data_IF_518039401723
#
_entry.id   IF_518039401723
#
_cell.length_a   1.000
_cell.length_b   1.000
_cell.length_c   1.000
_cell.angle_alpha   90.00
_cell.angle_beta   90.00
_cell.angle_gamma   90.00
#
_symmetry.space_group_name_H-M   'P 1'
#
loop_
_entity.id
_entity.type
_entity.pdbx_description
1 polymer ?
#
# COMPACT_ATOMS: atom_id res chain seq x y z
N UNK A 1 -3.14 -19.30 -6.76
CA UNK A 1 -3.37 -17.61 -6.25
C UNK A 1 -3.66 -18.12 -4.82
N UNK A 2 -4.33 -19.42 -4.60
CA UNK A 2 -4.38 -20.12 -3.01
C UNK A 2 -3.78 -20.45 -2.67
N UNK A 3 -2.30 -21.11 -2.87
CA UNK A 3 -1.08 -21.46 -1.88
C UNK A 3 -0.76 -19.97 -1.44
N UNK A 4 -0.69 -18.89 -1.72
CA UNK A 4 0.11 -18.10 -1.49
C UNK A 4 -1.23 -16.66 -0.81
N UNK A 5 -2.27 -16.93 -1.39
CA UNK A 5 -3.20 -15.56 -0.89
C UNK A 5 -4.27 -16.09 -0.34
N UNK A 6 -4.43 -15.20 0.90
CA UNK A 6 -5.69 -16.03 1.87
C UNK A 6 -7.45 -15.46 0.80
N UNK A 7 -7.59 -15.98 0.83
CA UNK A 7 -8.96 -16.28 0.01
C UNK A 7 -9.10 -15.58 -1.09
N UNK A 8 -8.37 -13.83 -1.73
CA UNK A 8 -8.18 -13.49 -2.94
C UNK A 8 -6.83 -12.58 -2.87
N UNK A 9 -6.36 -12.63 -3.88
CA UNK A 9 -5.13 -11.19 -4.60
C UNK A 9 -5.63 -9.94 -3.53
N UNK A 10 -4.71 -9.20 -3.38
CA UNK A 10 -3.57 -9.46 -2.79
C UNK A 10 -2.89 -9.83 -1.15
N UNK A 11 -4.09 -10.05 -0.53
CA UNK A 11 -4.28 -10.70 0.69
C UNK A 11 -3.15 -12.10 1.00
N UNK A 12 -1.62 -12.33 1.49
CA UNK A 12 -1.24 -12.78 1.72
C UNK A 12 -1.41 -14.00 3.18
N UNK A 13 -1.43 -15.44 2.73
CA UNK A 13 -2.03 -16.62 3.88
C UNK A 13 -0.70 -16.72 4.49
N UNK A 14 -0.28 -17.41 5.54
CA UNK A 14 1.05 -17.56 5.79
C UNK A 14 2.75 -18.34 5.11
N UNK A 15 2.08 -19.23 4.06
CA UNK A 15 2.47 -19.76 3.16
C UNK A 15 3.08 -18.51 1.96
N UNK A 16 2.28 -17.45 1.83
CA UNK A 16 2.66 -16.67 0.95
C UNK A 16 3.57 -15.53 1.57
N UNK A 17 3.53 -15.24 3.31
CA UNK A 17 4.18 -14.31 3.91
C UNK A 17 5.47 -15.39 3.81
N UNK A 18 5.92 -16.43 3.70
CA UNK A 18 7.20 -17.71 4.43
C UNK A 18 8.07 -16.80 2.96
N UNK A 19 7.30 -17.32 2.05
CA UNK A 19 7.97 -17.42 0.62
C UNK A 19 8.62 -16.31 0.41
N UNK A 20 7.81 -15.00 0.89
CA UNK A 20 8.03 -13.56 0.77
C UNK A 20 9.30 -13.23 1.53
N UNK A 21 9.36 -14.12 2.87
CA UNK A 21 10.53 -13.57 3.49
C UNK A 21 11.52 -14.61 3.84
N UNK A 22 11.63 -15.48 2.55
CA UNK A 22 12.64 -15.96 1.41
C UNK A 22 12.91 -15.72 0.55
N UNK A 23 12.44 -14.06 0.59
CA UNK A 23 13.64 -13.24 -0.75
C UNK A 23 12.79 -13.75 -2.09
N UNK A 24 11.40 -14.73 -2.16
CA UNK A 24 11.50 -15.11 -3.59
C UNK A 24 12.56 -16.31 -4.04
N UNK A 25 13.32 -16.20 -3.29
CA UNK A 25 14.30 -17.69 -3.70
C UNK A 25 13.86 -19.30 -3.97
N UNK A 26 13.08 -19.05 -3.39
CA UNK A 26 12.23 -20.72 -3.06
C UNK A 26 11.00 -21.08 -4.25
N UNK A 27 11.41 -20.43 -5.45
CA UNK A 27 10.68 -20.10 -6.96
C UNK A 27 11.67 -21.59 -7.70
N UNK A 28 10.98 -22.66 -8.04
CA UNK A 28 12.09 -24.00 -8.63
C UNK A 28 12.98 -23.41 -9.90
N UNK A 29 13.41 -22.56 -9.83
CA UNK A 29 14.25 -21.89 -11.47
C UNK A 29 15.68 -21.84 -11.06
N UNK A 30 16.59 -22.68 -11.54
CA UNK A 30 18.16 -22.49 -11.19
C UNK A 30 18.57 -21.22 -11.33
N UNK A 31 19.07 -20.56 -10.48
CA UNK A 31 19.75 -19.48 -10.45
C UNK A 31 20.71 -19.18 -11.97
N UNK A 32 21.11 -18.14 -12.29
CA UNK A 32 21.88 -17.80 -13.48
C UNK A 32 23.34 -18.55 -13.29
N UNK A 33 24.02 -19.89 -13.82
CA UNK A 33 25.27 -19.76 -13.54
C UNK A 33 25.73 -20.30 -14.62
N UNK A 34 27.02 -19.95 -14.98
CA UNK A 34 28.06 -19.92 -15.73
C UNK A 34 27.44 -19.67 -17.34
N UNK A 35 27.64 -20.41 -18.34
CA UNK A 35 27.29 -20.32 -19.61
C UNK A 35 26.14 -20.45 -19.99
N UNK A 36 24.85 -20.90 -19.14
CA UNK A 36 24.00 -21.16 -19.14
C UNK A 36 22.80 -20.01 -19.13
N UNK A 37 22.80 -18.93 -19.73
CA UNK A 37 22.04 -17.73 -19.84
C UNK A 37 20.68 -17.99 -20.28
N UNK A 38 19.97 -18.93 -19.50
CA UNK A 38 18.55 -18.82 -19.74
C UNK A 38 17.43 -18.16 -18.76
N UNK A 39 17.06 -16.97 -19.21
CA UNK A 39 16.49 -16.10 -18.48
C UNK A 39 14.97 -17.19 -18.11
N UNK A 40 14.13 -17.66 -19.20
CA UNK A 40 13.41 -18.60 -18.81
C UNK A 40 13.05 -18.69 -17.57
N UNK A 41 14.55 -19.60 -17.01
CA UNK A 41 14.83 -20.44 -15.71
C UNK A 41 14.82 -19.84 -14.04
N UNK A 42 14.77 -18.66 -14.66
CA UNK A 42 15.14 -17.22 -13.45
C UNK A 42 14.20 -16.18 -13.20
N UNK A 43 13.63 -15.85 -14.17
CA UNK A 43 12.54 -14.76 -14.56
C UNK A 43 11.05 -15.04 -14.74
N UNK A 44 10.36 -14.82 -13.78
CA UNK A 44 8.97 -14.68 -13.84
C UNK A 44 8.63 -13.56 -13.86
N UNK A 45 7.47 -13.50 -15.75
CA UNK A 45 6.58 -11.85 -15.66
C UNK A 45 4.99 -12.27 -15.71
N UNK A 46 4.58 -11.10 -15.02
CA UNK A 46 3.41 -11.00 -14.84
C UNK A 46 2.43 -9.41 -15.36
N UNK A 47 1.90 -9.43 -16.53
CA UNK A 47 0.81 -8.16 -17.10
C UNK A 47 -0.20 -7.94 -15.80
N UNK A 48 0.08 -6.86 -14.96
CA UNK A 48 -1.88 -7.07 -14.39
C UNK A 48 -2.05 -5.10 -15.15
N UNK A 49 -3.40 -5.75 -15.08
CA UNK A 49 -4.38 -4.89 -15.66
C UNK A 49 -5.66 -4.28 -14.65
N UNK A 50 -6.07 -3.31 -14.47
CA UNK A 50 -7.04 -2.75 -13.89
C UNK A 50 -7.95 -2.21 -14.62
N UNK A 51 -9.33 -2.56 -15.06
CA UNK A 51 -10.13 -1.28 -15.18
C UNK A 51 -11.42 -1.29 -14.46
N UNK A 52 -11.77 0.09 -14.23
CA UNK A 52 -12.72 0.60 -13.16
C UNK A 52 -13.40 1.28 -13.51
N UNK A 53 -14.96 1.41 -12.83
CA UNK A 53 -15.70 2.29 -12.45
C UNK A 53 -16.10 2.74 -11.56
N UNK A 54 -16.51 4.47 -11.25
CA UNK A 54 -16.52 4.79 -10.02
C UNK A 54 -17.75 5.77 -10.42
N UNK A 55 -18.73 5.78 -9.10
CA UNK A 55 -19.66 6.85 -9.20
C UNK A 55 -20.02 7.52 -7.48
N UNK A 56 -20.05 8.91 -7.64
CA UNK A 56 -20.12 9.54 -6.46
C UNK A 56 -21.92 9.95 -6.43
N UNK A 57 -22.51 10.34 -5.24
CA UNK A 57 -24.16 10.95 -5.43
C UNK A 57 -23.50 12.36 -5.24
N UNK A 58 -22.16 12.75 -5.60
CA UNK A 58 -22.10 14.24 -5.53
C UNK A 58 -22.46 14.92 -6.84
N UNK A 59 -22.61 16.33 -6.84
CA UNK A 59 -23.10 17.00 -8.37
C UNK A 59 -21.64 17.10 -8.91
N UNK A 60 -21.44 16.67 -10.39
CA UNK A 60 -20.30 17.16 -11.20
C UNK A 60 -20.28 18.17 -11.31
N UNK A 61 -18.91 18.56 -10.89
CA UNK A 61 -17.83 19.84 -11.17
C UNK A 61 -17.76 20.52 -12.49
N UNK A 62 -17.79 21.50 -12.57
CA UNK A 62 -17.96 22.52 -13.84
C UNK A 62 -16.19 22.04 -14.23
N UNK A 63 -15.99 22.03 -15.56
CA UNK A 63 -14.86 21.31 -16.08
C UNK A 63 -13.98 22.61 -15.80
N UNK A 64 -13.18 22.82 -14.82
CA UNK A 64 -11.73 23.27 -14.89
C UNK A 64 -10.68 22.70 -15.32
N UNK A 65 -10.54 23.03 -17.07
CA UNK A 65 -9.41 23.46 -17.98
C UNK A 65 -9.49 21.53 -18.70
N UNK A 66 -10.55 21.19 -18.70
CA UNK A 66 -10.88 20.36 -19.68
C UNK A 66 -10.60 18.70 -19.84
N UNK A 67 -10.16 18.14 -18.22
CA UNK A 67 -10.08 16.49 -18.38
C UNK A 67 -11.38 16.55 -17.07
N UNK A 68 -12.38 15.10 -17.48
CA UNK A 68 -13.08 14.75 -16.70
C UNK A 68 -12.70 14.50 -14.98
N UNK A 69 -12.51 15.03 -14.20
CA UNK A 69 -12.49 14.98 -12.74
C UNK A 69 -12.63 13.23 -12.00
N UNK A 70 -11.85 12.40 -11.77
CA UNK A 70 -12.24 11.01 -10.80
C UNK A 70 -13.62 11.38 -9.97
N UNK A 71 -14.09 9.94 -10.09
CA UNK A 71 -15.13 9.73 -9.52
C UNK A 71 -16.39 10.68 -9.34
N UNK A 72 -17.11 11.27 -10.37
CA UNK A 72 -18.04 12.33 -11.05
C UNK A 72 -19.04 11.54 -10.87
N UNK A 73 -20.52 12.15 -10.06
CA UNK A 73 -22.01 12.42 -10.42
C UNK A 73 -22.46 11.23 -11.52
N UNK A 74 -21.80 11.32 -12.68
CA UNK A 74 -22.27 10.78 -13.87
C UNK A 74 -21.39 9.96 -14.02
N UNK A 75 -20.91 9.18 -13.46
CA UNK A 75 -19.84 8.35 -12.73
C UNK A 75 -18.44 8.20 -13.89
N UNK A 76 -17.12 7.71 -13.98
CA UNK A 76 -15.82 7.77 -14.41
C UNK A 76 -15.69 5.97 -15.21
N UNK A 77 -15.47 6.05 -16.42
CA UNK A 77 -14.36 4.90 -16.42
C UNK A 77 -13.10 4.77 -17.11
N UNK A 78 -12.53 4.11 -16.32
CA UNK A 78 -10.76 4.16 -16.26
C UNK A 78 -10.23 3.37 -16.37
N UNK A 79 -9.76 3.11 -17.95
CA UNK A 79 -9.11 1.75 -18.85
C UNK A 79 -8.44 2.05 -19.26
N UNK A 80 -7.27 1.78 -19.25
CA UNK A 80 -6.59 1.07 -17.67
C UNK A 80 -6.79 1.87 -16.88
N UNK A 81 -6.77 1.52 -15.31
CA UNK A 81 -6.89 2.57 -14.32
C UNK A 81 -5.12 2.18 -14.03
N UNK A 82 -4.70 0.80 -14.19
CA UNK A 82 -3.52 0.13 -13.76
C UNK A 82 -3.41 -0.74 -15.03
N UNK A 83 -2.10 -1.10 -15.55
CA UNK A 83 -1.56 -1.67 -16.40
C UNK A 83 -0.12 -1.30 -15.85
N UNK A 84 0.50 -3.07 -15.40
CA UNK A 84 1.67 -2.54 -15.11
C UNK A 84 2.61 -4.17 -15.16
N UNK A 85 4.11 -3.64 -15.18
CA UNK A 85 4.28 -5.09 -15.62
C UNK A 85 5.08 -5.74 -14.05
N UNK A 86 4.77 -7.21 -14.14
CA UNK A 86 5.38 -7.64 -12.54
C UNK A 86 6.87 -8.35 -13.35
N UNK A 87 8.25 -8.21 -12.52
CA UNK A 87 9.08 -8.63 -13.02
C UNK A 87 9.16 -9.47 -11.64
N UNK A 88 9.86 -10.48 -11.64
CA UNK A 88 10.55 -11.05 -10.19
C UNK A 88 11.40 -12.41 -10.97
N UNK A 89 12.25 -13.02 -10.14
CA UNK A 89 13.04 -14.12 -9.82
C UNK A 89 14.11 -14.20 -9.08
N UNK A 90 14.92 -15.28 -9.09
CA UNK A 90 16.31 -15.53 -8.03
C UNK A 90 17.24 -15.58 -9.13
N UNK A 91 17.55 -14.46 -8.57
CA UNK A 91 19.65 -14.30 -9.66
C UNK A 91 20.63 -14.99 -8.83
N UNK A 92 20.38 -15.37 -7.58
CA UNK A 92 21.56 -16.18 -6.73
C UNK A 92 21.10 -17.49 -5.81
N UNK A 93 21.50 -18.04 -5.34
CA UNK A 93 21.26 -19.40 -4.30
C UNK A 93 20.11 -18.52 -3.07
N UNK A 94 20.92 -16.75 -2.74
CA UNK A 94 20.09 -16.37 -1.62
C UNK A 94 19.82 -14.65 -1.93
N UNK A 95 19.43 -14.86 -3.59
CA UNK A 95 19.08 -13.56 -4.25
C UNK A 95 17.78 -13.77 -4.71
N UNK A 96 16.85 -12.83 -4.41
CA UNK A 96 15.76 -12.55 -5.52
C UNK A 96 15.80 -11.00 -5.86
N UNK A 97 14.64 -11.12 -6.81
CA UNK A 97 14.55 -9.71 -6.82
C UNK A 97 12.78 -9.64 -7.46
N UNK A 98 12.19 -8.34 -7.22
CA UNK A 98 11.33 -8.09 -7.47
C UNK A 98 11.19 -6.62 -8.44
N UNK A 99 10.82 -6.43 -9.75
CA UNK A 99 10.45 -4.89 -10.35
C UNK A 99 8.84 -5.14 -10.40
N UNK A 100 8.52 -3.52 -10.37
CA UNK A 100 7.39 -2.80 -10.52
C UNK A 100 7.45 -2.00 -11.40
N UNK A 101 6.98 -2.35 -13.17
CA UNK A 101 7.22 -1.52 -14.20
C UNK A 101 5.48 -0.87 -14.07
N UNK A 102 5.64 0.55 -14.34
CA UNK A 102 4.26 1.03 -14.63
C UNK A 102 3.81 1.36 -16.39
N UNK A 103 3.35 0.95 -16.89
CA UNK A 103 3.14 0.66 -18.54
C UNK A 103 2.47 2.15 -18.85
N UNK A 104 1.16 2.03 -18.12
CA UNK A 104 0.06 3.10 -18.27
C UNK A 104 0.12 4.26 -17.32
N UNK A 105 -0.42 5.83 -17.53
CA UNK A 105 -0.17 6.75 -16.64
C UNK A 105 0.64 7.79 -16.68
N UNK A 106 1.02 8.34 -16.17
CA UNK A 106 1.69 9.74 -16.08
C UNK A 106 3.24 9.60 -15.35
N UNK A 107 2.97 8.62 -14.58
CA UNK A 107 4.33 8.21 -13.44
C UNK A 107 5.99 7.71 -14.06
N UNK A 108 6.45 7.65 -13.35
CA UNK A 108 7.97 6.55 -13.63
C UNK A 108 7.50 5.31 -13.75
N UNK A 109 8.69 4.60 -15.42
CA UNK A 109 8.07 3.69 -15.82
C UNK A 109 8.47 2.42 -14.52
N UNK A 110 9.71 3.03 -14.01
CA UNK A 110 9.69 2.12 -12.79
C UNK A 110 9.46 2.60 -11.27
N UNK A 111 8.20 1.74 -11.10
CA UNK A 111 7.11 1.91 -9.82
C UNK A 111 8.02 1.70 -8.70
N UNK A 112 8.35 0.28 -8.83
CA UNK A 112 9.07 -0.12 -7.97
C UNK A 112 10.65 -1.23 -8.41
N UNK A 113 11.83 -1.51 -7.07
CA UNK A 113 12.59 -2.15 -7.13
C UNK A 113 12.47 -2.50 -5.58
N UNK A 114 12.75 -3.98 -5.46
CA UNK A 114 13.78 -4.67 -4.72
C UNK A 114 14.46 -5.86 -4.71
N UNK A 115 15.84 -6.07 -4.24
CA UNK A 115 16.76 -7.05 -4.45
C UNK A 115 16.84 -7.92 -3.07
N UNK A 116 16.14 -8.79 -2.42
CA UNK A 116 16.48 -9.56 -1.06
C UNK A 116 16.90 -10.36 -1.19
N UNK A 117 18.11 -10.18 -0.22
CA UNK A 117 19.23 -11.18 -0.04
C UNK A 117 19.28 -11.88 1.26
N UNK A 118 18.91 -12.55 1.25
CA UNK A 118 18.60 -13.73 2.54
C UNK A 118 19.47 -14.67 3.01
N UNK A 119 20.02 -15.12 4.04
CA UNK A 119 20.26 -16.39 4.84
C UNK A 119 19.83 -16.47 6.23
N UNK A 120 19.72 -17.93 5.92
CA UNK A 120 19.35 -18.78 6.86
C UNK A 120 20.46 -19.00 8.48
N UNK A 121 20.33 -18.78 9.23
CA UNK A 121 21.28 -18.40 10.46
C UNK A 121 20.63 -19.36 11.80
N UNK A 122 20.84 -20.32 12.43
CA UNK A 122 20.80 -20.81 13.80
C UNK A 122 19.14 -20.62 13.98
N UNK A 123 18.02 -21.00 12.28
CA UNK A 123 16.96 -21.74 12.54
C UNK A 123 16.35 -19.63 12.16
N UNK A 124 17.13 -18.75 12.28
CA UNK A 124 16.57 -17.67 11.77
C UNK A 124 16.90 -17.29 10.31
N UNK A 125 15.89 -16.61 9.90
CA UNK A 125 15.83 -15.61 8.58
C UNK A 125 16.54 -13.89 8.90
N UNK A 126 18.04 -14.41 8.33
CA UNK A 126 18.41 -12.62 8.62
C UNK A 126 18.82 -12.26 7.16
N UNK A 127 18.27 -10.57 6.73
CA UNK A 127 18.51 -10.61 5.19
C UNK A 127 18.70 -8.89 5.54
N UNK A 128 19.42 -8.15 4.28
CA UNK A 128 19.23 -7.16 3.75
C UNK A 128 18.67 -6.88 2.35
N UNK A 129 17.40 -5.79 1.95
CA UNK A 129 16.77 -5.35 0.73
C UNK A 129 17.07 -4.33 0.45
N UNK A 130 17.78 -4.08 -0.36
CA UNK A 130 18.08 -2.47 -1.40
C UNK A 130 16.83 -2.44 -2.10
N UNK A 131 16.23 -1.33 -2.10
CA UNK A 131 14.33 -0.87 -2.61
C UNK A 131 14.65 0.67 -2.71
N UNK A 132 13.57 0.54 -3.97
CA UNK A 132 13.32 1.77 -4.42
C UNK A 132 11.75 1.99 -4.84
N UNK A 133 10.60 2.86 -4.11
CA UNK A 133 9.65 3.00 -4.77
C UNK A 133 8.78 4.40 -5.26
N UNK A 134 7.82 4.18 -5.93
CA UNK A 134 7.46 6.05 -6.03
C UNK A 134 6.33 6.45 -5.15
N UNK A 135 5.63 5.01 -4.32
CA UNK A 135 4.57 5.16 -3.41
C UNK A 135 4.08 4.63 -2.46
N UNK A 136 4.95 3.36 -2.36
CA UNK A 136 4.53 2.83 -1.03
C UNK A 136 5.82 2.48 -0.07
N UNK A 137 6.34 3.93 0.70
CA UNK A 137 6.93 3.88 1.15
C UNK A 137 8.17 2.97 1.80
N UNK A 138 8.67 3.06 2.87
CA UNK A 138 9.97 2.51 3.43
C UNK A 138 9.24 0.99 4.20
N UNK A 139 8.50 0.88 4.13
CA UNK A 139 7.35 -0.82 4.03
C UNK A 139 7.67 -1.34 2.69
N UNK A 140 7.88 -0.56 1.59
CA UNK A 140 7.95 -1.69 0.84
C UNK A 140 9.16 -3.02 0.59
N UNK A 141 10.26 -2.66 1.19
CA UNK A 141 11.64 -3.31 1.53
C UNK A 141 11.03 -4.27 1.85
N UNK A 142 10.42 -4.58 3.06
CA UNK A 142 10.10 -5.58 3.98
C UNK A 142 9.19 -5.24 4.91
N UNK A 143 7.95 -6.31 3.93
CA UNK A 143 6.67 -6.41 5.21
C UNK A 143 5.73 -7.06 4.56
N UNK A 144 5.49 -8.27 5.72
CA UNK A 144 4.74 -9.64 5.31
C UNK A 144 3.45 -9.23 5.46
N UNK A 145 3.12 -8.45 7.19
CA UNK A 145 1.51 -8.25 6.96
C UNK A 145 0.61 -7.72 6.29
N UNK A 146 -0.91 -8.52 5.76
CA UNK A 146 -1.12 -7.55 4.75
C UNK A 146 -1.88 -6.52 5.54
N UNK A 147 -1.94 -5.75 7.19
CA UNK A 147 -2.13 -4.44 7.83
C UNK A 147 -0.94 -3.66 7.89
N UNK A 148 0.48 -4.15 7.58
CA UNK A 148 1.23 -3.10 8.12
C UNK A 148 1.79 -2.79 6.73
N UNK A 149 1.68 -3.38 5.41
CA UNK A 149 1.96 -2.24 4.08
C UNK A 149 0.57 -1.81 3.93
N UNK A 150 1.46 -0.72 2.85
CA UNK A 150 0.48 0.97 2.26
C UNK A 150 -1.06 0.47 2.11
N UNK A 151 -0.84 -1.31 1.26
CA UNK A 151 -1.72 -1.51 0.80
C UNK A 151 -2.79 -2.59 1.91
N UNK A 152 -3.37 -1.92 2.65
CA UNK A 152 -4.33 -2.98 3.40
C UNK A 152 -5.08 -3.97 2.83
N UNK A 153 -5.76 -5.41 3.40
CA UNK A 153 -6.42 -5.76 2.52
C UNK A 153 -7.95 -5.32 2.44
N UNK A 154 -7.97 -5.00 0.68
CA UNK A 154 -8.76 -4.30 0.31
C UNK A 154 -9.32 -5.42 -0.81
N UNK A 155 -10.92 -5.51 -0.84
CA UNK A 155 -11.17 -5.93 -1.72
C UNK A 155 -11.73 -5.33 -2.96
N UNK A 156 -11.45 -3.85 -3.37
CA UNK A 156 -11.18 -2.80 -4.47
C UNK A 156 -9.87 -2.05 -4.13
N UNK A 157 -9.69 -2.04 -5.31
CA UNK A 157 -8.36 -0.72 -4.53
C UNK A 157 -9.19 0.53 -4.66
N UNK A 158 -10.22 0.81 -3.81
CA UNK A 158 -11.31 2.21 -4.02
C UNK A 158 -10.28 3.31 -3.59
N UNK A 159 -9.93 4.00 -4.42
CA UNK A 159 -9.36 4.95 -4.39
C UNK A 159 -9.34 6.16 -2.94
N UNK A 160 -10.67 6.22 -2.18
CA UNK A 160 -11.29 6.61 -0.78
C UNK A 160 -11.55 5.43 0.29
N UNK A 161 -11.10 4.56 -0.04
CA UNK A 161 -10.91 3.63 1.28
C UNK A 161 -9.58 3.03 1.38
N UNK A 162 -8.56 3.64 2.29
CA UNK A 162 -7.58 3.20 2.19
C UNK A 162 -7.15 2.70 3.94
N UNK A 163 -6.18 2.09 3.76
CA UNK A 163 -5.51 1.46 4.89
C UNK A 163 -5.01 2.60 6.07
N UNK A 164 -5.22 2.32 7.36
CA UNK A 164 -4.59 3.53 8.32
C UNK A 164 -2.87 4.16 7.87
N UNK A 165 -2.20 3.10 7.30
CA UNK A 165 -0.98 3.94 7.29
C UNK A 165 -0.84 4.20 5.75
N UNK A 166 -1.65 3.42 4.51
CA UNK A 166 -1.88 4.29 3.49
C UNK A 166 -2.61 5.92 3.68
N UNK A 167 -3.25 6.03 4.54
CA UNK A 167 -3.92 7.16 4.47
C UNK A 167 -2.92 8.36 5.26
N UNK A 168 -2.21 7.91 6.36
CA UNK A 168 -1.29 8.84 6.87
C UNK A 168 -0.01 8.98 6.35
N UNK A 169 0.23 7.93 5.81
CA UNK A 169 2.39 8.21 5.60
C UNK A 169 2.11 8.02 3.73
N UNK A 170 0.96 7.99 3.09
CA UNK A 170 1.02 7.70 2.06
C UNK A 170 0.17 8.56 0.97
N UNK A 171 -1.07 9.06 1.39
CA UNK A 171 -2.32 9.87 1.05
C UNK A 171 -1.49 11.25 1.27
N UNK A 172 -1.48 12.07 0.32
CA UNK A 172 -1.63 13.61 0.45
C UNK A 172 -0.38 14.28 -0.19
N UNK A 173 -0.30 15.35 -0.32
CA UNK A 173 0.78 16.19 -1.05
C UNK A 173 1.53 16.24 -0.22
N UNK A 174 2.62 15.73 -0.05
CA UNK A 174 3.74 16.16 0.68
C UNK A 174 4.34 17.26 0.07
N UNK A 175 4.89 17.88 1.43
CA UNK A 175 5.81 19.34 0.93
C UNK A 175 6.92 19.01 -0.20
N UNK A 176 6.66 19.96 -1.36
CA UNK A 176 7.52 19.85 -2.18
C UNK A 176 6.77 19.36 -3.69
N UNK A 177 5.69 18.83 -3.49
CA UNK A 177 4.26 18.35 -4.06
C UNK A 177 4.46 16.83 -4.69
N UNK A 178 5.51 16.11 -4.31
CA UNK A 178 5.09 14.55 -4.88
C UNK A 178 4.31 13.93 -3.45
N UNK A 179 4.56 12.59 -3.48
CA UNK A 179 3.86 11.47 -2.97
C UNK A 179 4.53 11.49 -1.63
N UNK A 180 4.09 11.29 -0.53
CA UNK A 180 4.99 10.83 0.90
C UNK A 180 5.53 9.49 0.90
N UNK A 181 5.35 8.73 -0.14
CA UNK A 181 5.36 7.04 -0.44
C UNK A 181 6.43 7.43 -1.43
N UNK A 182 7.13 8.28 -1.99
CA UNK A 182 8.41 8.13 -2.90
C UNK A 182 9.69 7.67 -1.87
N UNK A 183 10.11 6.69 -1.81
CA UNK A 183 11.14 6.33 -0.86
C UNK A 183 12.40 5.12 -1.95
N UNK A 184 13.94 5.57 -1.38
CA UNK A 184 15.34 4.53 -1.30
C UNK A 184 15.52 4.42 -0.64
N UNK A 185 16.08 2.86 0.39
CA UNK A 185 16.55 2.54 1.28
C UNK A 185 17.18 0.90 1.39
N UNK A 186 17.42 1.11 1.99
CA UNK A 186 17.81 -0.46 2.65
C UNK A 186 16.89 -0.88 3.84
N UNK A 187 16.24 -2.06 3.83
CA UNK A 187 15.88 -2.93 4.85
C UNK A 187 16.96 -3.93 5.25
N UNK A 188 17.16 -3.77 6.59
CA UNK A 188 18.37 -5.05 7.42
C UNK A 188 16.44 -5.68 8.29
N UNK A 189 16.44 -7.29 8.08
CA UNK A 189 15.83 -8.12 8.60
C UNK A 189 16.01 -9.18 9.55
N UNK A 190 15.21 -9.52 10.96
CA UNK A 190 15.36 -10.70 11.39
C UNK A 190 13.95 -11.38 11.20
N UNK A 191 13.94 -12.59 10.50
CA UNK A 191 12.52 -13.51 10.65
C UNK A 191 12.66 -14.53 11.43
N UNK A 192 11.70 -14.73 11.71
CA UNK A 192 11.10 -16.60 12.62
C UNK A 192 10.03 -16.89 12.13
N UNK A 193 9.17 -18.04 12.41
CA UNK A 193 7.54 -18.23 12.73
C UNK A 193 7.03 -17.48 13.64
N UNK A 194 7.61 -17.00 14.78
CA UNK A 194 7.21 -16.09 15.80
C UNK A 194 7.13 -14.58 15.66
N UNK A 195 7.86 -14.03 15.09
CA UNK A 195 7.96 -12.33 15.03
C UNK A 195 9.46 -12.39 13.59
N UNK A 196 9.05 -11.42 13.93
CA UNK A 196 10.22 -9.90 12.54
C UNK A 196 10.36 -9.00 12.82
N UNK A 197 11.41 -8.76 12.55
CA UNK A 197 11.77 -6.78 12.82
C UNK A 197 12.56 -6.78 11.76
N UNK A 198 12.32 -4.98 11.81
CA UNK A 198 13.08 -4.58 10.34
C UNK A 198 13.76 -2.79 11.16
N UNK A 199 14.71 -3.01 10.44
CA UNK A 199 15.50 -1.15 10.16
C UNK A 199 15.81 -1.07 8.84
N UNK A 200 14.98 0.46 8.88
CA UNK A 200 15.00 0.68 7.46
C UNK A 200 16.07 1.65 7.05
N UNK A 201 17.33 2.11 7.07
CA UNK A 201 17.43 3.69 6.95
C UNK A 201 17.05 4.14 5.46
N UNK A 202 16.45 4.96 5.14
CA UNK A 202 16.09 5.83 3.93
C UNK A 202 16.17 6.94 3.49
N UNK A 203 15.81 7.31 2.24
CA UNK A 203 15.57 8.32 2.44
C UNK A 203 14.40 9.24 1.30
N UNK A 204 13.50 9.98 1.34
CA UNK A 204 12.26 10.08 0.83
C UNK A 204 12.13 10.50 -0.53
N UNK A 205 13.11 9.75 -1.99
CA UNK A 205 13.26 10.03 -2.78
C UNK A 205 13.48 8.54 -3.73
N UNK A 206 13.05 8.88 -4.57
CA UNK A 206 12.35 8.09 -5.47
C UNK A 206 13.50 8.01 -7.19
N UNK A 207 14.26 7.51 -7.30
CA UNK A 207 14.40 7.70 -8.79
C UNK A 207 14.73 9.43 -9.58
N UNK A 208 14.86 10.59 -8.79
CA UNK A 208 15.18 11.84 -9.45
C UNK A 208 15.97 11.79 -10.95
N UNK A 209 15.20 12.28 -11.61
CA UNK A 209 15.69 12.30 -13.09
C UNK A 209 16.91 12.34 -13.20
N UNK A 210 17.64 12.02 -14.72
CA UNK A 210 19.13 12.48 -14.65
C UNK A 210 20.60 12.39 -14.06
N UNK A 211 20.09 10.99 -13.02
CA UNK A 211 21.32 10.42 -12.06
C UNK A 211 21.45 11.86 -11.17
N UNK A 212 20.54 12.29 -10.84
CA UNK A 212 21.19 13.27 -9.47
C UNK A 212 21.46 12.44 -8.12
N UNK A 213 21.64 13.15 -7.53
CA UNK A 213 22.07 12.16 -6.07
C UNK A 213 20.42 12.16 -5.29
N UNK A 214 20.36 10.68 -4.93
CA UNK A 214 19.09 10.65 -3.83
C UNK A 214 18.84 11.27 -2.74
N UNK A 215 20.24 12.14 -1.96
CA UNK A 215 20.13 12.45 -0.87
C UNK A 215 21.04 11.24 0.39
N UNK A 216 21.24 11.12 1.59
CA UNK A 216 21.55 10.63 2.76
C UNK A 216 20.49 9.95 2.83
N UNK A 217 20.48 8.47 4.06
CA UNK A 217 19.69 7.57 4.61
C UNK A 217 19.19 7.98 5.50
N UNK A 218 19.47 9.39 6.24
CA UNK A 218 18.93 9.86 7.36
C UNK A 218 17.36 10.16 8.22
N UNK A 219 16.49 9.23 7.21
CA UNK A 219 14.92 8.41 8.12
C UNK A 219 15.19 7.47 8.14
N UNK A 220 14.84 6.96 9.53
CA UNK A 220 14.30 5.48 9.69
C UNK A 220 13.26 5.01 10.29
N UNK A 221 13.13 3.67 9.63
CA UNK A 221 11.90 2.99 9.73
C UNK A 221 12.03 1.66 10.14
N UNK A 222 10.85 1.78 11.83
CA UNK A 222 11.49 0.53 12.77
C UNK A 222 9.96 -0.02 12.31
N UNK A 223 9.80 -1.79 12.14
CA UNK A 223 8.99 -2.52 12.43
C UNK A 223 9.31 -3.84 13.28
N UNK A 224 8.23 -4.05 14.48
CA UNK A 224 8.25 -5.05 14.89
C UNK A 224 6.57 -5.64 14.91
N UNK A 225 6.92 -6.80 14.69
CA UNK A 225 5.61 -7.63 14.79
C UNK A 225 5.91 -9.24 15.17
N UNK A 226 4.79 -9.74 16.53
CA UNK A 226 4.56 -11.05 16.65
C UNK A 226 3.42 -11.87 15.68
N UNK A 227 3.97 -12.89 15.29
CA UNK A 227 3.01 -13.90 14.87
C UNK A 227 2.74 -15.28 14.81
N UNK A 228 1.93 -15.32 16.21
CA UNK A 228 1.42 -16.74 16.84
C UNK A 228 0.49 -17.29 15.74
N UNK A 229 0.22 -18.58 15.95
CA UNK A 229 -0.64 -19.34 15.72
C UNK A 229 -0.92 -20.21 16.63
N UNK A 230 -2.99 -19.35 17.13
CA UNK A 230 -3.60 -20.17 18.64
C UNK A 230 -4.70 -20.41 17.79
N UNK A 231 -4.71 -21.61 17.81
CA UNK A 231 -6.22 -22.62 17.21
C UNK A 231 -6.56 -22.73 16.18
N UNK A 232 -5.54 -22.56 15.56
CA UNK A 232 -6.10 -22.95 13.80
C UNK A 232 -5.70 -21.13 13.23
N UNK A 233 -5.88 -20.29 14.25
CA UNK A 233 -5.55 -18.68 13.65
C UNK A 233 -4.40 -18.62 13.00
N UNK A 234 -4.13 -18.01 12.39
CA UNK A 234 -2.88 -17.09 12.06
C UNK A 234 -3.29 -16.13 12.69
N UNK A 235 -2.72 -15.48 13.44
CA UNK A 235 -2.38 -14.03 14.25
C UNK A 235 -0.80 -13.35 14.23
N UNK A 236 -1.36 -12.06 13.81
CA UNK A 236 0.13 -11.17 13.74
C UNK A 236 -0.25 -10.00 14.81
N UNK A 237 0.39 -9.17 15.20
CA UNK A 237 0.57 -7.67 16.08
C UNK A 237 1.56 -7.64 16.42
N UNK A 238 1.34 -5.80 15.34
CA UNK A 238 3.12 -4.88 14.97
C UNK A 238 2.70 -3.37 15.61
N UNK A 239 4.30 -2.82 15.42
CA UNK A 239 4.66 -1.59 15.74
C UNK A 239 5.67 -1.07 14.51
N UNK A 240 4.77 -0.01 14.07
CA UNK A 240 5.53 1.06 13.02
C UNK A 240 6.23 2.11 13.17
N UNK A 241 7.40 2.59 13.15
CA UNK A 241 7.46 4.17 13.65
C UNK A 241 8.30 4.66 12.86
N UNK A 242 8.44 5.62 12.55
CA UNK A 242 9.25 7.20 11.14
C UNK A 242 9.84 7.80 11.80
N UNK A 243 11.16 8.05 12.11
CA UNK A 243 11.94 9.30 12.70
C UNK A 243 13.22 9.39 11.38
N UNK A 244 13.59 10.90 11.68
CA UNK A 244 14.79 11.60 11.24
C UNK A 244 14.33 12.91 10.42
N UNK A 245 15.74 13.16 9.74
CA UNK A 245 15.17 14.25 8.77
C UNK A 245 16.28 14.16 7.79
N UNK A 246 15.36 14.71 6.44
CA UNK A 246 16.33 14.57 5.38
C UNK A 246 16.05 15.73 4.06
N UNK A 247 16.24 15.77 2.89
CA UNK A 247 16.09 16.75 1.62
C UNK A 247 15.70 15.48 1.00
N UNK A 248 14.02 16.61 0.33
CA UNK A 248 13.32 15.96 -0.33
C UNK A 248 13.65 16.75 -2.15
N UNK A 249 13.95 16.40 -2.96
CA UNK A 249 14.14 16.52 -4.63
C UNK A 249 12.20 17.21 -4.43
N UNK A 250 12.03 18.26 -4.86
CA UNK A 250 10.54 18.67 -5.97
C UNK A 250 11.19 18.20 -7.50
N UNK A 251 9.79 18.24 -8.15
CA UNK A 251 9.87 17.77 -9.57
C UNK A 251 11.23 18.42 -10.30
N UNK A 252 12.25 18.76 -10.49
CA UNK A 252 12.92 19.09 -10.87
C UNK A 252 14.20 19.83 -10.86
N UNK A 253 13.95 20.64 -9.57
CA UNK A 253 15.19 21.96 -9.15
C UNK A 253 15.21 22.22 -8.05
N UNK A 254 13.67 21.95 -6.94
CA UNK A 254 14.12 22.55 -5.52
C UNK A 254 14.27 21.68 -4.12
N UNK A 255 15.31 21.06 -3.69
CA UNK A 255 15.34 20.53 -2.55
C UNK A 255 14.50 21.36 -1.08
N UNK A 256 13.48 20.20 -0.61
CA UNK A 256 13.17 20.95 0.60
C UNK A 256 13.35 20.22 1.80
N UNK A 257 13.44 20.57 2.89
CA UNK A 257 14.23 19.78 3.97
C UNK A 257 12.97 19.23 4.40
N UNK A 258 12.72 17.93 4.87
CA UNK A 258 11.62 17.54 5.70
C UNK A 258 11.92 16.36 6.85
N UNK A 259 11.26 16.80 8.35
CA UNK A 259 10.99 15.58 8.84
C UNK A 259 10.39 14.19 8.69
N UNK A 260 10.70 13.05 9.15
CA UNK A 260 10.06 12.34 8.99
C UNK A 260 9.16 11.48 10.02
N UNK A 261 8.06 11.60 11.06
CA UNK A 261 7.28 11.53 11.55
C UNK A 261 6.32 11.15 11.99
N UNK A 262 6.42 9.47 12.52
CA UNK A 262 4.94 8.79 12.56
C UNK A 262 5.24 7.41 13.51
N UNK A 263 4.03 6.88 13.43
CA UNK A 263 4.15 5.56 14.33
C UNK A 263 2.33 5.01 13.77
N UNK A 264 2.55 3.53 13.49
CA UNK A 264 1.45 3.08 13.64
C UNK A 264 1.47 1.92 14.30
N UNK A 265 0.51 1.17 14.81
CA UNK A 265 0.23 0.20 15.09
C UNK A 265 -1.20 -0.77 14.43
N UNK A 266 -0.82 -2.13 14.07
CA UNK A 266 -1.82 -3.17 13.39
C UNK A 266 -1.30 -4.86 14.14
N UNK A 267 -2.96 -5.61 13.84
CA UNK A 267 -3.05 -6.68 13.85
C UNK A 267 -3.95 -7.11 12.89
N UNK A 268 -3.60 -8.44 12.80
CA UNK A 268 -4.21 -9.47 12.01
C UNK A 268 -4.85 -11.09 12.53
N UNK A 269 -6.12 -11.26 11.93
CA UNK A 269 -6.18 -12.37 12.46
C UNK A 269 -6.79 -12.60 10.96
N UNK A 270 -6.10 -14.40 10.93
CA UNK A 270 -6.86 -15.43 9.31
C UNK A 270 -7.23 -16.37 9.96
N UNK A 271 -8.20 -17.15 9.50
CA UNK A 271 -8.66 -18.66 10.25
C UNK A 271 -10.03 -18.38 9.54
N UNK A 272 -10.92 -19.42 10.32
CA UNK A 272 -11.94 -20.06 9.70
C UNK A 272 -13.34 -20.00 10.98
N UNK A 273 -14.83 -19.32 10.28
CA UNK A 273 -15.57 -19.96 11.06
C UNK A 273 -16.26 -20.86 10.33
N UNK A 274 -16.53 -22.34 11.03
CA UNK A 274 -16.89 -23.11 10.44
C UNK A 274 -16.30 -24.08 8.61
N UNK A 275 -16.82 -24.10 7.89
CA UNK A 275 -16.14 -24.14 6.68
C UNK A 275 -15.77 -22.43 5.67
N UNK A 276 -15.93 -21.57 6.63
CA UNK A 276 -15.79 -20.17 5.54
C UNK A 276 -14.65 -19.23 5.91
N UNK A 277 -13.89 -19.18 5.35
CA UNK A 277 -12.44 -18.24 6.08
C UNK A 277 -12.76 -16.94 6.28
N UNK A 278 -12.02 -16.81 7.67
CA UNK A 278 -12.38 -15.10 7.85
C UNK A 278 -11.03 -14.51 8.25
N UNK A 279 -11.19 -13.34 7.63
CA UNK A 279 -9.55 -12.30 7.72
C UNK A 279 -10.98 -11.40 8.61
N UNK A 280 -10.17 -10.77 9.92
CA UNK A 280 -9.93 -9.50 10.40
C UNK A 280 -8.52 -8.67 10.68
N UNK A 281 -8.80 -7.67 10.33
CA UNK A 281 -7.79 -6.65 10.19
C UNK A 281 -8.19 -5.36 10.81
N UNK A 282 -7.26 -4.84 11.84
CA UNK A 282 -6.93 -3.67 12.43
C UNK A 282 -6.05 -2.81 12.32
N UNK A 283 -5.78 -1.53 11.76
CA UNK A 283 -4.66 -0.74 11.78
C UNK A 283 -5.05 0.71 12.39
N UNK A 284 -3.92 1.29 13.47
CA UNK A 284 -4.10 2.57 14.03
C UNK A 284 -2.63 3.70 12.86
N UNK A 285 -2.69 4.60 12.92
CA UNK A 285 -1.38 5.19 12.31
C UNK A 285 -1.71 6.69 12.79
N UNK A 286 -0.64 7.81 13.11
CA UNK A 286 -0.41 9.08 13.52
C UNK A 286 0.36 9.67 12.94
N UNK A 287 0.45 10.72 12.19
CA UNK A 287 1.65 11.74 11.94
C UNK A 287 1.80 12.92 12.80
N UNK A 288 2.52 13.28 13.42
CA UNK A 288 2.17 14.85 14.47
C UNK A 288 2.35 15.69 13.07
N UNK A 289 1.29 17.13 13.23
CA UNK A 289 0.91 18.25 12.69
C UNK A 289 2.86 19.02 12.51
N UNK A 290 2.66 19.65 12.02
CA UNK A 290 3.69 20.49 11.12
C UNK A 290 3.43 21.98 12.14
N UNK A 291 5.00 22.47 12.76
CA UNK A 291 4.76 23.93 13.03
C UNK A 291 4.42 24.60 12.08
N UNK A 292 3.98 26.08 12.06
CA UNK A 292 3.43 26.44 10.98
C UNK A 292 4.82 27.56 10.88
N UNK A 293 5.65 27.92 9.95
CA UNK A 293 6.85 28.30 9.51
C UNK A 293 7.87 27.60 9.35
N UNK A 294 7.96 26.10 9.97
CA UNK A 294 8.77 25.06 10.08
C UNK A 294 9.84 25.08 8.67
N UNK A 295 10.66 25.25 8.79
CA UNK A 295 12.05 24.92 7.61
C UNK A 295 12.16 23.85 7.41
N UNK A 296 11.73 22.82 8.16
CA UNK A 296 11.37 20.61 7.97
C UNK A 296 10.14 20.18 8.22
N UNK A 297 9.18 20.82 7.39
CA UNK A 297 7.74 20.47 7.74
C UNK A 297 7.82 18.80 8.09
N UNK A 298 6.74 17.87 8.67
CA UNK A 298 6.45 16.37 8.62
C UNK A 298 6.16 16.15 6.93
N UNK A 299 7.08 15.00 6.88
CA UNK A 299 6.70 14.81 5.37
C UNK A 299 5.53 13.92 5.02
N UNK A 300 4.83 13.34 6.27
CA UNK A 300 3.56 12.80 6.08
C UNK A 300 2.27 13.69 6.36
N UNK A 301 2.62 14.70 7.38
CA UNK A 301 1.52 15.71 7.36
C UNK A 301 1.79 17.19 7.46
N UNK A 302 1.66 17.96 6.25
CA UNK A 302 1.90 19.27 6.23
C UNK A 302 0.95 20.22 7.09
N UNK A 303 0.05 19.76 8.09
CA UNK A 303 -0.67 20.50 8.39
C UNK A 303 -0.84 20.78 9.84
N UNK A 304 -1.00 21.74 10.77
CA UNK A 304 -0.71 21.73 12.08
C UNK A 304 -1.13 20.90 12.69
N UNK A 305 -2.32 20.02 12.72
CA UNK A 305 -3.07 19.34 13.57
C UNK A 305 -2.83 17.84 13.31
N UNK A 306 -2.52 17.09 14.16
CA UNK A 306 -2.13 15.76 13.73
C UNK A 306 -2.99 14.87 12.99
N UNK A 307 -2.67 14.46 12.06
CA UNK A 307 -2.72 13.13 10.71
C UNK A 307 -3.07 11.93 11.52
N UNK A 308 -4.16 11.15 11.38
CA UNK A 308 -4.44 10.04 12.14
C UNK A 308 -5.66 9.66 11.14
N UNK A 309 -5.59 7.96 11.48
CA UNK A 309 -6.27 7.15 10.77
C UNK A 309 -6.55 5.77 11.84
N UNK A 310 -7.90 5.25 12.04
CA UNK A 310 -7.70 4.20 12.27
C UNK A 310 -8.72 2.90 11.68
N UNK A 311 -8.45 1.73 11.25
CA UNK A 311 -9.55 1.10 9.93
C UNK A 311 -9.53 -0.12 10.83
N UNK A 312 -10.75 -0.73 10.89
CA UNK A 312 -10.88 -2.38 11.55
C UNK A 312 -12.04 -2.67 10.01
N UNK A 313 -11.36 -4.11 9.81
CA UNK A 313 -12.14 -4.44 8.38
C UNK A 313 -12.14 -6.18 9.14
N UNK A 314 -13.28 -6.74 8.97
CA UNK A 314 -13.45 -8.21 8.08
C UNK A 314 -14.24 -8.79 7.08
N UNK A 315 -13.48 -9.27 6.61
CA UNK A 315 -13.74 -10.52 5.32
C UNK A 315 -13.78 -11.95 5.71
N UNK A 316 -15.09 -11.84 5.20
CA UNK A 316 -15.67 -13.24 4.76
C UNK A 316 -15.91 -13.97 3.82
N UNK A 317 -15.17 -15.11 3.23
CA UNK A 317 -14.99 -16.10 2.38
C UNK A 317 -16.62 -16.37 2.05
N UNK A 318 -17.71 -16.42 2.03
CA UNK A 318 -18.62 -16.79 1.55
C UNK A 318 -19.16 -17.67 0.81
N UNK A 319 -18.49 -18.15 0.00
CA UNK A 319 -17.59 -18.61 -1.09
C UNK A 319 -16.03 -19.21 -1.14
N UNK A 320 -15.82 -20.10 -0.57
CA UNK A 320 -13.93 -20.18 -0.40
C UNK A 320 -13.37 -20.55 -1.66
N UNK A 321 -12.45 -19.28 -1.86
CA UNK A 321 -11.48 -19.16 -2.83
C UNK A 321 -12.21 -18.74 -3.53
N UNK A 322 -13.34 -17.97 -3.74
CA UNK A 322 -14.66 -17.29 -5.08
C UNK A 322 -15.62 -16.41 -5.15
N UNK A 323 -15.90 -16.50 -3.92
CA UNK A 323 -16.33 -15.06 -3.37
C UNK A 323 -16.31 -14.71 -2.07
N UNK A 324 -16.08 -13.37 -1.76
CA UNK A 324 -16.18 -12.61 -0.48
C UNK A 324 -16.85 -11.61 0.13
N UNK A 325 -17.22 -11.21 1.19
CA UNK A 325 -17.56 -10.30 1.29
C UNK A 325 -16.94 -9.33 2.77
N UNK A 326 -17.25 -7.97 2.36
CA UNK A 326 -16.22 -7.70 3.31
C UNK A 326 -17.01 -6.11 4.19
N UNK A 327 -16.92 -6.22 5.11
CA UNK A 327 -17.22 -4.57 6.06
C UNK A 327 -16.22 -3.97 6.58
N UNK A 328 -15.71 -2.92 6.41
CA UNK A 328 -14.54 -2.22 6.73
C UNK A 328 -15.15 -0.62 7.51
N UNK A 329 -14.54 -0.51 8.30
CA UNK A 329 -14.88 1.16 9.02
C UNK A 329 -13.45 1.56 9.02
N UNK A 330 -13.62 3.09 8.79
CA UNK A 330 -12.28 4.20 9.25
C UNK A 330 -12.72 5.45 9.99
N UNK A 331 -12.44 5.54 11.12
CA UNK A 331 -12.23 6.71 11.62
C UNK A 331 -10.87 7.53 11.35
N UNK A 332 -10.84 8.45 10.54
CA UNK A 332 -9.51 9.52 10.37
C UNK A 332 -9.75 11.20 10.24
N UNK A 333 -8.83 11.87 10.84
CA UNK A 333 -8.75 13.16 10.22
C UNK A 333 -7.82 13.62 9.60
N UNK A 334 -7.58 14.38 8.78
CA UNK A 334 -6.38 15.05 7.39
C UNK A 334 -5.78 15.63 8.07
N UNK A 335 -5.91 16.68 9.78
CA UNK A 335 -4.94 17.71 10.21
C UNK A 335 -5.23 19.03 9.76
N UNK A 336 -6.24 19.21 8.92
CA UNK A 336 -6.79 20.21 8.53
C UNK A 336 -7.21 20.84 9.71
N UNK A 337 -7.43 22.52 9.70
CA UNK A 337 -8.17 23.07 11.33
C UNK A 337 -9.36 22.67 11.23
N UNK A 338 -10.15 22.65 9.69
CA UNK A 338 -11.30 22.70 9.35
C UNK A 338 -12.07 21.67 9.12
N UNK A 339 -12.92 21.02 8.92
CA UNK A 339 -13.52 20.05 8.23
C UNK A 339 -12.27 18.87 8.18
N UNK A 340 -11.67 18.53 8.92
CA UNK A 340 -10.35 17.38 8.84
C UNK A 340 -11.03 16.36 8.81
N UNK A 341 -12.30 15.85 9.76
CA UNK A 341 -13.12 14.45 9.67
C UNK A 341 -13.38 13.63 8.53
N UNK A 342 -12.66 12.62 9.00
CA UNK A 342 -13.30 11.61 7.48
C UNK A 342 -13.52 10.21 7.60
N UNK A 343 -14.50 9.72 8.43
CA UNK A 343 -15.23 8.75 9.06
C UNK A 343 -15.91 7.91 7.64
N UNK A 344 -15.68 6.94 7.19
CA UNK A 344 -16.83 6.36 6.32
C UNK A 344 -16.84 4.69 6.88
N UNK A 345 -17.59 3.82 6.29
CA UNK A 345 -18.13 2.81 6.59
C UNK A 345 -18.53 2.08 4.67
N UNK A 346 -17.66 0.60 4.60
CA UNK A 346 -17.30 0.30 3.46
C UNK A 346 -18.37 -1.03 3.23
N UNK A 347 -18.87 -1.26 2.41
CA UNK A 347 -19.31 -2.77 2.03
C UNK A 347 -18.26 -3.13 0.86
N UNK A 348 -17.96 -3.95 0.91
CA UNK A 348 -17.31 -4.95 -0.83
C UNK A 348 -17.90 -6.17 -0.66
N UNK A 349 -17.46 -6.28 -2.00
CA UNK A 349 -17.39 -7.93 -2.40
C UNK A 349 -16.41 -8.19 -3.13
N UNK A 350 -16.15 -9.36 -3.34
CA UNK A 350 -15.27 -10.42 -4.44
C UNK A 350 -16.37 -11.71 -5.17
N UNK A 351 -15.76 -11.46 -6.51
CA UNK A 351 -15.69 -12.69 -7.06
C UNK A 351 -14.67 -13.10 -8.17
N UNK A 352 -14.32 -14.08 -7.57
CA UNK A 352 -12.96 -14.87 -9.14
C UNK A 352 -13.94 -15.54 -10.66
N UNK A 353 -13.52 -14.82 -11.38
CA UNK A 353 -14.46 -15.59 -12.62
C UNK A 353 -13.46 -16.44 -12.92
N UNK A 354 -12.63 -16.04 -13.21
CA UNK A 354 -11.24 -17.16 -13.39
C UNK A 354 -9.89 -17.25 -12.62
N UNK A 355 -9.18 -18.19 -12.83
CA UNK A 355 -7.94 -18.40 -12.17
C UNK A 355 -7.19 -17.03 -12.13
N UNK A 356 -6.87 -15.87 -12.76
CA UNK A 356 -6.49 -14.96 -12.52
C UNK A 356 -7.32 -13.33 -13.26
N UNK A 357 -8.40 -13.63 -12.78
CA UNK A 357 -9.78 -12.57 -13.63
C UNK A 357 -10.68 -12.29 -12.56
N UNK A 358 -10.51 -11.21 -11.29
CA UNK A 358 -11.21 -10.92 -10.34
C UNK A 358 -12.01 -9.89 -10.33
N UNK A 359 -13.71 -10.16 -10.33
CA UNK A 359 -14.60 -8.84 -10.39
C UNK A 359 -14.39 -8.17 -8.44
N UNK A 360 -14.08 -6.92 -8.70
CA UNK A 360 -14.63 -5.96 -7.22
C UNK A 360 -15.87 -5.38 -7.09
N UNK A 361 -16.44 -5.25 -6.44
CA UNK A 361 -17.37 -4.08 -5.68
C UNK A 361 -17.07 -3.56 -4.33
N UNK A 362 -16.94 -2.17 -4.44
CA UNK A 362 -17.03 -1.43 -2.98
C UNK A 362 -17.91 -0.02 -3.30
N UNK A 363 -18.69 -0.71 -1.71
CA UNK A 363 -19.52 0.82 -1.89
C UNK A 363 -19.50 1.64 -0.12
N UNK A 364 -18.80 2.67 -0.35
CA UNK A 364 -18.42 3.69 0.91
C UNK A 364 -19.72 4.81 0.99
N UNK A 365 -19.92 4.83 2.49
CA UNK A 365 -20.76 6.22 2.68
C UNK A 365 -19.90 6.67 4.05
N UNK A 366 -19.95 7.74 3.62
CA UNK A 366 -19.42 8.72 4.79
C UNK A 366 -20.66 8.89 5.88
N UNK A 367 -19.72 8.40 7.71
CA UNK A 367 -20.41 8.99 8.65
C UNK A 367 -20.55 10.33 9.09
N UNK A 368 -22.13 10.60 9.10
CA UNK A 368 -22.59 11.78 10.01
C UNK A 368 -21.43 12.56 10.64
N UNK A 369 -21.18 13.45 10.71
CA UNK A 369 -20.07 14.67 11.63
C UNK A 369 -18.78 14.76 11.35
N UNK A 370 -19.13 14.31 9.60
CA UNK A 370 -17.48 15.12 8.83
C UNK A 370 -17.86 16.78 8.70
N UNK A 371 -18.22 17.28 9.14
CA UNK A 371 -18.57 18.57 8.67
C UNK A 371 -18.83 18.94 7.67
N UNK A 372 -20.25 18.21 7.27
CA UNK A 372 -20.91 18.65 5.98
C UNK A 372 -19.81 18.06 4.69
N UNK A 373 -18.47 18.34 4.76
CA UNK A 373 -17.72 18.69 3.16
C UNK A 373 -17.69 16.76 2.71
N UNK A 374 -18.41 16.87 1.64
CA UNK A 374 -18.72 15.41 0.58
C UNK A 374 -16.60 15.22 0.69
N UNK A 375 -16.34 13.68 0.57
CA UNK A 375 -14.87 13.24 0.37
C UNK A 375 -14.89 13.32 -1.27
N UNK A 376 -16.03 12.41 -1.43
CA UNK A 376 -16.19 11.50 -3.13
C UNK A 376 -16.17 12.74 -3.48
N UNK A 377 -15.83 12.90 -5.20
CA UNK A 377 -15.96 13.83 -6.46
C UNK A 377 -14.90 14.42 -6.52
N UNK A 378 -15.11 15.20 -7.96
CA UNK A 378 -13.96 15.72 -8.55
C UNK A 378 -13.44 16.88 -8.30
N UNK A 379 -13.58 17.59 -7.49
CA UNK A 379 -13.27 18.44 -6.07
C UNK A 379 -13.65 18.38 -5.11
N UNK A 380 -13.12 18.14 -4.16
CA UNK A 380 -13.15 18.44 -2.68
C UNK A 380 -12.83 19.88 -2.31
N UNK A 381 -14.42 20.65 -3.06
CA UNK A 381 -14.08 22.11 -2.41
C UNK A 381 -14.27 22.57 -1.20
N UNK A 382 -14.19 23.72 -0.66
CA UNK A 382 -14.19 23.96 0.81
C UNK A 382 -15.35 23.81 1.30
N UNK A 383 -16.85 23.74 0.37
CA UNK A 383 -18.17 24.37 0.26
C UNK A 383 -19.09 23.01 0.65
N UNK A 384 -18.11 22.11 0.26
CA UNK A 384 -19.01 20.13 0.56
C UNK A 384 -19.80 20.34 -0.51
N UNK A 385 -20.51 21.40 -1.51
CA UNK A 385 -21.56 21.26 -2.20
C UNK A 385 -21.55 20.14 -3.84
N UNK A 386 -20.33 19.68 -4.15
CA UNK A 386 -20.39 19.05 -5.42
C UNK A 386 -19.35 17.49 -5.05
N UNK A 387 -19.01 17.54 -3.69
CA UNK A 387 -18.23 16.29 -3.48
C UNK A 387 -19.43 15.39 -2.91
N UNK A 388 -19.45 14.08 -3.18
CA UNK A 388 -20.66 13.62 -2.57
C UNK A 388 -20.44 13.11 -1.32
N UNK A 389 -20.93 12.48 -0.73
CA UNK A 389 -20.71 11.22 0.78
C UNK A 389 -21.26 9.94 0.68
N UNK A 390 -21.66 9.47 -0.61
CA UNK A 390 -20.96 7.90 -0.96
C UNK A 390 -20.42 8.16 -2.22
N UNK A 391 -19.26 6.78 -2.58
CA UNK A 391 -18.99 6.56 -4.00
C UNK A 391 -19.30 4.62 -3.95
N UNK A 392 -19.47 4.61 -4.80
CA UNK A 392 -19.60 3.23 -5.67
C UNK A 392 -18.59 2.70 -7.10
N UNK A 393 -17.72 1.53 -6.46
CA UNK A 393 -16.96 1.22 -7.32
C UNK A 393 -16.96 0.05 -7.66
N UNK A 394 -16.85 -0.66 -9.14
CA UNK A 394 -16.72 -1.82 -9.92
C UNK A 394 -15.63 -1.98 -10.32
N UNK A 395 -14.71 -3.14 -9.88
CA UNK A 395 -13.06 -3.55 -10.99
C UNK A 395 -13.06 -4.50 -11.30
N UNK A 396 -12.62 -4.89 -12.64
CA UNK A 396 -12.25 -5.86 -13.19
C UNK A 396 -10.81 -5.76 -13.10
N UNK A 397 -10.18 -6.44 -12.45
CA UNK A 397 -8.70 -7.06 -12.31
C UNK A 397 -7.98 -8.46 -13.14
N UNK A 398 -7.27 -7.98 -14.17
CA UNK A 398 -6.72 -9.19 -14.80
C UNK A 398 -4.95 -9.33 -14.38
N UNK A 399 -4.13 -10.72 -14.25
CA UNK A 399 -3.08 -10.46 -14.40
C UNK A 399 -2.61 -12.32 -14.79
N UNK A 400 -2.00 -11.87 -15.92
CA UNK A 400 -1.14 -12.79 -17.15
C UNK A 400 0.27 -12.70 -17.68
#
# INVERSE_FOLDING_TARGET
>A
CSSCHFQHFPALNDFGMDFKAGGYVDMKNKPLAGSDLSLADSLYGSLFTKIRYQKTNGTDGAPAGGLPTKSTHSGELQFPDEFALLLGGRVAKNIGFMLEGQLAGGGPVLAGFKMPMVWDVAGQRLGVVPFTTDALGASYGFELLNTGAVRNVRISEHRAETSAQQYVFFQGTAPGGNTAGATTGFSFFLHNPNFYVVLAPHTPNHLPGGGSQLGGLSSTYLRAVATPTVAGWSLAAGVQAWAGSNSRFNDGTDVVGVSTKGWAVDAQAQGAVGAMPLGVYFAHAKAPGTVTGSATPNLFNANANARRATTLTAELGVLPQKATVQLSFRRANNGAAVAGSDNATTLGASYQLDQNVQFQFAHSVRQKGNNGVGRYGPNAVADGTRSGDALTTLMLQAGF
#
